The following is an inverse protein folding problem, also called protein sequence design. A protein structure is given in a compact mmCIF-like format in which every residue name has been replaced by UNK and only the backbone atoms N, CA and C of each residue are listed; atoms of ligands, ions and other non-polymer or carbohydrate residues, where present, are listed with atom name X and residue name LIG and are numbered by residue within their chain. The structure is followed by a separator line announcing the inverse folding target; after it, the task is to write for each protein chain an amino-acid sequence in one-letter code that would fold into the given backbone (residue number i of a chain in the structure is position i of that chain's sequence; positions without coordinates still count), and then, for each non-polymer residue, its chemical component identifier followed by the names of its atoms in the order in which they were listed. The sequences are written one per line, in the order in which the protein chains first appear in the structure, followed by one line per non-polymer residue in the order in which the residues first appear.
data_IF_557371897268
#
_entry.id   IF_557371897268
#
_cell.length_a   1.000
_cell.length_b   1.000
_cell.length_c   1.000
_cell.angle_alpha   90.00
_cell.angle_beta   90.00
_cell.angle_gamma   90.00
#
_symmetry.space_group_name_H-M   'P 1'
#
loop_
_entity.id
_entity.type
_entity.pdbx_description
1 polymer ?
#
# COMPACT_ATOMS: atom_id res chain seq x y z
N UNK A 1 -10.65 -14.21 -12.03
CA UNK A 1 -11.38 -12.57 -11.60
C UNK A 1 -11.16 -11.66 -13.05
N UNK A 2 -12.40 -11.14 -13.38
CA UNK A 2 -12.58 -9.98 -14.30
C UNK A 2 -11.63 -8.58 -13.86
N UNK A 3 -10.62 -8.76 -15.17
CA UNK A 3 -9.69 -7.47 -15.55
C UNK A 3 -10.31 -6.64 -16.12
N UNK A 4 -9.88 -4.95 -16.02
CA UNK A 4 -10.23 -4.51 -16.81
C UNK A 4 -8.32 -3.35 -17.48
N UNK A 5 -8.81 -2.75 -18.63
CA UNK A 5 -7.30 -1.79 -18.84
C UNK A 5 -8.29 -1.14 -19.13
N UNK A 6 -7.51 0.63 -18.79
CA UNK A 6 -8.24 1.69 -18.60
C UNK A 6 -7.55 2.51 -19.47
N UNK A 7 -7.90 2.90 -21.07
CA UNK A 7 -7.10 3.92 -21.75
C UNK A 7 -6.93 5.45 -20.76
N UNK A 8 -5.70 6.20 -21.02
CA UNK A 8 -5.50 7.78 -20.94
C UNK A 8 -5.17 8.37 -21.61
N UNK A 9 -5.28 9.52 -21.72
CA UNK A 9 -4.31 10.48 -22.65
C UNK A 9 -3.45 11.29 -22.11
N UNK A 10 -2.65 12.25 -22.67
CA UNK A 10 -1.64 13.74 -21.99
C UNK A 10 -3.03 14.40 -21.43
N UNK A 11 -4.33 14.66 -21.81
CA UNK A 11 -5.02 15.54 -21.13
C UNK A 11 -5.58 14.37 -19.58
N UNK A 12 -6.03 13.40 -19.69
CA UNK A 12 -6.12 12.51 -18.42
C UNK A 12 -4.80 12.78 -17.32
N UNK A 13 -3.49 12.70 -17.91
CA UNK A 13 -2.36 12.98 -16.65
C UNK A 13 -2.42 14.46 -16.65
N UNK A 14 -2.72 15.14 -17.67
CA UNK A 14 -2.63 16.81 -16.55
C UNK A 14 -3.84 16.59 -16.05
N UNK A 15 -5.32 16.48 -16.00
CA UNK A 15 -6.42 16.89 -14.95
C UNK A 15 -5.87 16.37 -13.83
N UNK A 16 -4.71 15.41 -13.25
CA UNK A 16 -4.40 14.56 -12.25
C UNK A 16 -3.48 15.56 -11.57
N UNK A 17 -2.61 16.35 -11.99
CA UNK A 17 -1.31 16.65 -12.01
C UNK A 17 -0.58 15.58 -11.43
N UNK A 18 0.00 14.47 -13.03
CA UNK A 18 0.52 13.00 -13.17
C UNK A 18 1.63 13.16 -12.08
N UNK A 19 2.27 13.65 -12.05
CA UNK A 19 3.75 13.99 -10.93
C UNK A 19 3.06 14.10 -9.73
N UNK A 20 2.27 14.86 -9.68
CA UNK A 20 2.00 14.42 -7.72
C UNK A 20 1.15 13.46 -7.31
N UNK A 21 0.02 12.98 -8.44
CA UNK A 21 -0.13 11.59 -8.19
C UNK A 21 0.25 10.48 -8.14
N UNK A 22 1.78 10.41 -9.17
CA UNK A 22 2.65 9.67 -8.37
C UNK A 22 3.56 9.44 -7.27
N UNK A 23 3.82 10.57 -7.35
CA UNK A 23 4.71 11.18 -5.44
C UNK A 23 3.81 10.89 -4.68
N UNK A 24 2.02 10.69 -4.56
CA UNK A 24 1.16 10.75 -3.57
C UNK A 24 1.27 9.30 -3.80
N UNK A 25 1.06 8.31 -4.82
CA UNK A 25 0.61 6.83 -4.35
C UNK A 25 2.28 6.10 -3.78
N UNK A 26 3.34 7.06 -4.02
CA UNK A 26 4.81 6.76 -3.53
C UNK A 26 4.57 6.69 -1.87
N UNK A 27 3.72 7.94 -1.72
CA UNK A 27 3.91 7.76 -0.13
C UNK A 27 2.61 8.18 0.82
N UNK A 28 1.56 7.59 0.08
CA UNK A 28 0.40 7.31 0.52
C UNK A 28 -0.04 5.64 0.42
N UNK A 29 0.68 4.80 -0.49
CA UNK A 29 0.48 3.54 -1.20
C UNK A 29 -1.27 3.79 -2.09
N UNK A 30 -1.69 4.85 -2.32
CA UNK A 30 -3.07 5.17 -3.43
C UNK A 30 -3.06 6.69 -3.35
N UNK A 31 -4.09 6.47 -4.84
CA UNK A 31 -4.46 7.55 -4.84
C UNK A 31 -5.87 7.03 -5.47
N UNK A 32 -6.87 8.12 -5.18
CA UNK A 32 -8.37 8.04 -5.22
C UNK A 32 -8.54 8.74 -6.22
N UNK A 33 -9.74 8.51 -7.79
CA UNK A 33 -10.11 9.57 -9.03
C UNK A 33 -11.67 8.49 -9.05
N UNK A 34 -11.84 9.70 -9.36
CA UNK A 34 -13.24 9.20 -10.61
C UNK A 34 -13.10 8.97 -11.87
N UNK A 35 -13.27 7.95 -12.21
CA UNK A 35 -13.14 7.35 -13.73
C UNK A 35 -14.45 7.93 -14.61
N UNK A 36 -14.37 8.59 -15.55
CA UNK A 36 -15.21 9.07 -16.60
C UNK A 36 -15.72 7.84 -17.47
N UNK A 37 -16.68 7.43 -18.05
CA UNK A 37 -17.28 6.79 -19.18
C UNK A 37 -18.38 7.42 -19.92
N UNK A 38 -18.70 7.23 -20.96
CA UNK A 38 -20.13 7.65 -21.51
C UNK A 38 -21.04 6.64 -21.79
N UNK A 39 -21.10 5.48 -21.33
CA UNK A 39 -22.06 4.08 -21.32
C UNK A 39 -21.59 3.76 -19.82
N UNK A 40 -22.95 3.26 -19.37
CA UNK A 40 -22.60 2.48 -18.06
C UNK A 40 -21.93 1.49 -18.02
N UNK A 41 -20.33 1.27 -17.12
CA UNK A 41 -19.48 0.38 -17.15
C UNK A 41 -20.25 -0.80 -16.42
N UNK A 42 -19.91 -2.19 -16.91
CA UNK A 42 -19.96 -3.06 -16.79
C UNK A 42 -18.70 -3.86 -15.54
N UNK A 43 -18.78 -3.47 -14.15
CA UNK A 43 -17.81 -3.44 -12.86
C UNK A 43 -18.64 -3.31 -12.13
N UNK A 44 -17.71 -4.15 -11.41
CA UNK A 44 -18.03 -3.92 -9.91
C UNK A 44 -16.87 -4.09 -8.87
N UNK A 45 -17.03 -3.56 -7.79
CA UNK A 45 -15.89 -2.84 -6.84
C UNK A 45 -14.97 -4.43 -6.45
N UNK A 46 -13.73 -4.07 -6.70
CA UNK A 46 -12.60 -4.92 -6.16
C UNK A 46 -11.84 -5.75 -7.65
N UNK A 47 -12.69 -5.41 -9.11
CA UNK A 47 -11.86 -5.53 -10.57
C UNK A 47 -10.68 -4.38 -10.58
N UNK A 48 -9.92 -5.66 -11.00
CA UNK A 48 -8.69 -5.40 -11.24
C UNK A 48 -8.24 -4.46 -12.32
N UNK A 49 -8.06 -3.46 -11.97
CA UNK A 49 -7.69 -2.20 -13.41
C UNK A 49 -6.36 -1.34 -13.47
N UNK A 50 -6.04 -2.10 -15.23
CA UNK A 50 -4.91 -1.58 -15.42
C UNK A 50 -4.81 -0.30 -15.94
N UNK A 51 -3.61 0.89 -16.14
CA UNK A 51 -3.76 2.01 -16.65
C UNK A 51 -2.92 1.83 -17.43
N UNK A 52 -3.34 1.64 -18.98
CA UNK A 52 -2.79 2.09 -20.14
C UNK A 52 -2.77 3.89 -21.15
N UNK A 53 -1.29 4.27 -21.02
CA UNK A 53 -0.70 5.68 -21.95
C UNK A 53 -1.06 5.59 -23.46
N UNK A 54 -1.78 6.30 -24.12
CA UNK A 54 -2.01 6.29 -25.25
C UNK A 54 -0.97 7.44 -25.55
N UNK A 55 0.31 7.78 -26.25
CA UNK A 55 0.61 8.70 -27.14
C UNK A 55 0.81 8.51 -28.29
N UNK A 56 0.96 9.74 -28.88
CA UNK A 56 1.58 9.94 -30.62
C UNK A 56 2.66 8.95 -31.58
N UNK A 57 3.44 8.49 -30.31
CA UNK A 57 4.73 7.29 -30.70
C UNK A 57 4.81 6.12 -29.56
N UNK A 58 5.39 5.17 -30.08
CA UNK A 58 5.33 3.82 -29.35
C UNK A 58 5.68 4.54 -27.83
N UNK A 59 7.21 5.14 -28.02
CA UNK A 59 7.72 5.64 -26.75
C UNK A 59 7.07 6.63 -25.91
N UNK A 60 5.70 7.12 -26.22
CA UNK A 60 5.03 7.94 -25.48
C UNK A 60 3.95 6.95 -24.88
N UNK A 61 3.45 5.82 -25.33
CA UNK A 61 2.41 4.74 -25.26
C UNK A 61 3.26 3.51 -24.03
N UNK A 62 2.15 2.99 -23.22
CA UNK A 62 2.82 2.03 -22.87
C UNK A 62 1.68 2.02 -21.41
N UNK A 63 1.89 0.23 -20.18
CA UNK A 63 1.33 0.60 -19.29
C UNK A 63 1.82 1.65 -18.23
N UNK A 64 1.13 2.00 -17.67
CA UNK A 64 1.64 3.19 -16.57
C UNK A 64 1.03 2.88 -15.16
N UNK A 65 0.06 2.05 -14.68
CA UNK A 65 -0.58 1.71 -13.51
C UNK A 65 -0.97 0.42 -13.25
N UNK A 66 -1.21 0.33 -12.07
CA UNK A 66 -2.37 -0.39 -11.45
C UNK A 66 -2.95 -0.21 -10.18
N UNK A 67 -4.39 -0.65 -9.86
CA UNK A 67 -5.43 -0.46 -9.12
C UNK A 67 -6.35 -1.14 -9.45
N UNK A 68 -7.43 -0.55 -8.55
CA UNK A 68 -8.79 -1.11 -8.28
C UNK A 68 -10.19 -0.49 -8.62
N UNK A 69 -11.03 -1.03 -9.18
CA UNK A 69 -12.23 -0.11 -9.08
C UNK A 69 -12.82 -0.30 -7.66
N UNK A 70 -13.27 0.84 -7.41
CA UNK A 70 -13.59 0.80 -6.29
C UNK A 70 -15.33 1.30 -5.75
N UNK A 71 -15.86 1.50 -6.27
CA UNK A 71 -17.00 1.69 -6.44
C UNK A 71 -17.46 1.05 -7.69
N UNK A 72 -19.12 0.43 -7.26
CA UNK A 72 -20.18 0.37 -8.55
C UNK A 72 -20.10 1.80 -9.54
N UNK A 73 -20.59 1.59 -10.67
CA UNK A 73 -21.00 2.62 -11.60
C UNK A 73 -22.22 3.76 -10.49
N UNK A 74 -22.18 4.76 -10.64
CA UNK A 74 -22.93 5.78 -10.62
C UNK A 74 -22.71 7.08 -11.55
N UNK A 75 -24.12 7.59 -11.66
CA UNK A 75 -24.17 8.96 -12.84
C UNK A 75 -23.31 10.14 -11.19
N UNK A 76 -22.91 11.22 -12.20
CA UNK A 76 -22.64 12.38 -11.51
C UNK A 76 -23.59 13.57 -11.39
N UNK A 77 -23.61 13.95 -10.15
CA UNK A 77 -24.86 15.38 -9.81
C UNK A 77 -24.04 16.10 -10.69
N UNK A 78 -24.31 16.43 -12.02
CA UNK A 78 -23.63 17.38 -12.80
C UNK A 78 -24.71 18.69 -12.39
N UNK A 79 -24.19 19.99 -12.56
CA UNK A 79 -24.77 21.28 -13.04
C UNK A 79 -25.69 21.43 -14.22
N UNK A 80 -25.19 20.54 -15.17
CA UNK A 80 -26.23 20.94 -16.54
C UNK A 80 -27.41 19.91 -16.64
N UNK A 81 -28.28 20.33 -16.89
CA UNK A 81 -29.46 19.14 -17.20
C UNK A 81 -29.25 18.09 -17.87
N UNK A 82 -28.54 18.04 -18.71
CA UNK A 82 -28.29 17.14 -19.58
C UNK A 82 -26.85 15.69 -19.84
N UNK A 83 -26.24 16.25 -18.87
CA UNK A 83 -25.25 15.19 -18.61
C UNK A 83 -25.57 13.53 -17.95
N UNK A 84 -25.60 12.61 -19.03
CA UNK A 84 -26.00 10.90 -18.76
C UNK A 84 -24.72 10.26 -18.16
N UNK A 85 -23.57 10.54 -18.29
CA UNK A 85 -22.18 10.25 -18.07
C UNK A 85 -22.52 9.65 -16.61
N UNK A 86 -21.59 8.15 -16.79
CA UNK A 86 -21.54 7.30 -15.94
C UNK A 86 -19.78 7.78 -15.19
N UNK A 87 -20.15 7.58 -13.80
CA UNK A 87 -18.62 7.22 -12.82
C UNK A 87 -18.21 5.74 -12.59
N UNK A 88 -16.96 5.47 -12.03
CA UNK A 88 -16.95 5.38 -10.92
C UNK A 88 -15.97 5.24 -10.01
N UNK A 89 -15.49 5.13 -9.03
CA UNK A 89 -14.37 5.09 -8.20
C UNK A 89 -13.28 4.25 -8.88
N UNK A 90 -12.09 4.84 -8.80
CA UNK A 90 -10.82 3.75 -9.01
C UNK A 90 -9.49 4.25 -8.12
N UNK A 91 -9.14 3.58 -7.51
CA UNK A 91 -7.96 2.95 -6.45
C UNK A 91 -6.71 2.81 -7.42
N UNK A 92 -5.66 4.01 -7.37
CA UNK A 92 -4.26 2.92 -8.00
C UNK A 92 -3.50 2.95 -7.08
N UNK A 93 -3.27 1.57 -6.80
CA UNK A 93 -1.69 1.89 -5.78
C UNK A 93 -0.50 1.78 -6.27
N UNK A 94 -0.36 1.53 -7.89
CA UNK A 94 1.13 1.81 -8.37
C UNK A 94 1.02 2.48 -9.64
N UNK A 95 2.05 3.02 -9.57
CA UNK A 95 1.70 4.49 -10.90
C UNK A 95 3.61 4.48 -11.03
N UNK A 96 4.03 4.45 -12.34
CA UNK A 96 4.74 4.69 -12.93
C UNK A 96 5.12 6.31 -13.35
N UNK A 97 6.30 6.41 -13.51
CA UNK A 97 6.98 7.96 -13.51
C UNK A 97 6.78 8.51 -14.83
N UNK A 98 6.41 9.53 -15.08
CA UNK A 98 6.57 9.65 -17.08
C UNK A 98 7.75 9.11 -17.42
N UNK A 99 7.98 8.57 -19.05
CA UNK A 99 8.76 7.83 -19.33
C UNK A 99 9.55 6.83 -18.88
N UNK A 100 8.79 6.00 -18.10
CA UNK A 100 9.15 4.64 -17.67
C UNK A 100 7.39 3.73 -17.43
N UNK A 101 7.00 4.26 -18.94
CA UNK A 101 6.00 3.02 -19.03
C UNK A 101 6.81 1.86 -19.39
N UNK A 102 5.80 1.01 -19.06
CA UNK A 102 6.10 -0.28 -19.72
C UNK A 102 5.66 -0.42 -21.30
N UNK A 103 6.78 -0.49 -22.37
CA UNK A 103 6.29 -0.59 -23.45
C UNK A 103 5.03 -1.15 -24.30
N UNK A 104 4.40 -1.32 -25.28
CA UNK A 104 3.40 -1.74 -25.99
C UNK A 104 4.30 -3.36 -26.42
N UNK A 105 5.92 -3.39 -27.06
CA UNK A 105 6.70 -4.62 -27.16
C UNK A 105 6.70 -5.23 -26.35
N UNK A 106 7.00 -4.37 -25.12
CA UNK A 106 7.50 -5.68 -23.98
C UNK A 106 5.60 -6.62 -23.14
N UNK A 107 4.73 -5.50 -24.40
CA UNK A 107 3.33 -6.44 -23.68
C UNK A 107 2.74 -7.31 -24.03
N UNK A 108 3.36 -7.69 -25.97
CA UNK A 108 2.74 -8.52 -26.86
C UNK A 108 2.98 -9.80 -26.54
N UNK A 109 2.87 -10.25 -25.34
CA UNK A 109 2.52 -11.72 -25.20
C UNK A 109 1.53 -11.81 -24.18
N UNK A 110 0.87 -10.77 -23.61
CA UNK A 110 0.59 -10.95 -22.66
C UNK A 110 -1.17 -10.10 -23.36
N UNK A 111 -0.99 -9.28 -23.72
CA UNK A 111 -1.90 -8.33 -24.55
C UNK A 111 -1.85 -8.44 -26.21
N UNK A 112 -2.76 -8.47 -26.68
CA UNK A 112 -2.79 -8.93 -27.91
C UNK A 112 -2.67 -7.09 -28.62
N UNK A 113 -2.21 -6.84 -29.70
CA UNK A 113 -2.15 -5.91 -30.66
C UNK A 113 -3.46 -5.34 -30.77
N UNK A 114 -4.10 -5.92 -31.32
CA UNK A 114 -5.89 -5.51 -31.33
C UNK A 114 -6.94 -4.71 -30.35
N UNK A 115 -6.32 -5.51 -29.20
CA UNK A 115 -7.22 -5.12 -27.81
C UNK A 115 -5.95 -4.23 -27.31
N UNK A 116 -4.80 -3.70 -27.35
CA UNK A 116 -4.33 -2.48 -27.00
C UNK A 116 -4.41 -1.05 -28.34
N UNK A 117 -5.09 -1.63 -29.89
CA UNK A 117 -5.16 -0.53 -30.49
C UNK A 117 -6.77 0.04 -29.90
N UNK A 118 -7.51 -0.60 -29.15
CA UNK A 118 -8.75 -0.49 -28.31
C UNK A 118 -8.94 0.71 -27.58
N UNK A 119 -7.61 0.19 -26.99
CA UNK A 119 -6.99 1.06 -25.54
C UNK A 119 -6.83 2.83 -26.56
N UNK A 120 -7.89 3.88 -26.79
CA UNK A 120 -7.37 4.91 -27.25
C UNK A 120 -8.38 5.97 -26.16
N UNK A 121 -8.13 6.88 -25.53
CA UNK A 121 -8.93 7.85 -24.94
C UNK A 121 -9.19 7.44 -23.42
N UNK A 122 -10.41 7.91 -22.83
CA UNK A 122 -10.82 7.50 -22.03
C UNK A 122 -11.84 6.29 -22.33
N UNK A 123 -10.91 5.40 -22.44
CA UNK A 123 -11.49 3.52 -22.91
C UNK A 123 -11.55 3.25 -21.49
N UNK A 124 -12.51 1.79 -21.63
CA UNK A 124 -12.40 0.92 -20.39
C UNK A 124 -12.60 -0.85 -21.50
N UNK A 125 -12.01 -1.38 -21.22
CA UNK A 125 -11.74 -2.47 -21.97
C UNK A 125 -11.61 -3.69 -21.22
N UNK A 126 -12.66 -4.58 -21.13
CA UNK A 126 -12.59 -6.33 -20.53
C UNK A 126 -11.20 -6.71 -20.96
N UNK A 127 -10.45 -7.25 -19.98
CA UNK A 127 -9.22 -7.97 -20.10
C UNK A 127 -9.65 -9.95 -20.51
N UNK A 128 -9.57 -10.36 -21.22
CA UNK A 128 -9.51 -11.66 -21.13
C UNK A 128 -9.06 -12.34 -19.54
N UNK A 129 -9.70 -13.60 -18.87
CA UNK A 129 -8.92 -14.03 -17.82
C UNK A 129 -7.92 -14.74 -18.10
N UNK A 130 -6.79 -15.01 -19.29
CA UNK A 130 -5.74 -15.24 -19.37
C UNK A 130 -4.64 -14.20 -19.30
N UNK A 131 -4.74 -12.97 -19.74
CA UNK A 131 -3.76 -11.86 -19.61
C UNK A 131 -3.35 -11.75 -18.08
N UNK A 132 -4.24 -11.72 -17.11
CA UNK A 132 -3.87 -11.11 -15.74
C UNK A 132 -2.60 -11.85 -15.06
N UNK A 133 -2.60 -13.00 -15.40
CA UNK A 133 -1.29 -13.35 -14.71
C UNK A 133 0.20 -12.82 -15.50
N UNK A 134 -0.09 -12.71 -16.87
CA UNK A 134 0.92 -12.15 -17.55
C UNK A 134 1.59 -10.79 -17.53
N UNK A 135 0.32 -9.76 -16.94
CA UNK A 135 0.31 -8.44 -16.45
C UNK A 135 0.99 -8.08 -15.28
N UNK A 136 0.89 -9.01 -14.49
CA UNK A 136 1.42 -9.19 -13.14
C UNK A 136 2.50 -9.57 -13.16
N UNK A 137 3.17 -10.33 -13.49
CA UNK A 137 4.23 -11.05 -13.62
C UNK A 137 5.12 -9.59 -14.57
N UNK A 138 4.91 -9.17 -15.50
CA UNK A 138 5.84 -7.74 -16.35
C UNK A 138 5.33 -6.70 -15.16
N UNK A 139 4.37 -6.24 -14.23
CA UNK A 139 4.31 -5.23 -13.48
C UNK A 139 5.16 -5.63 -12.14
N UNK A 140 5.01 -6.56 -11.76
CA UNK A 140 6.52 -7.35 -10.74
C UNK A 140 7.96 -6.87 -11.21
N UNK A 141 8.32 -7.51 -12.06
CA UNK A 141 9.23 -6.85 -13.46
C UNK A 141 10.13 -5.50 -13.46
N UNK A 142 8.67 -4.81 -13.83
CA UNK A 142 9.57 -3.75 -14.83
C UNK A 142 8.51 -2.19 -13.54
N UNK A 143 7.75 -2.50 -12.69
CA UNK A 143 6.84 -1.50 -11.66
C UNK A 143 7.48 -0.64 -10.52
N UNK A 144 7.03 0.37 -10.46
CA UNK A 144 7.98 1.43 -9.27
C UNK A 144 8.39 0.60 -8.26
N UNK A 145 9.63 1.08 -8.10
CA UNK A 145 10.41 0.79 -6.82
C UNK A 145 9.50 1.06 -5.68
N UNK A 146 9.60 -0.37 -4.34
CA UNK A 146 8.80 -0.39 -3.33
C UNK A 146 9.87 0.64 -2.50
N UNK A 147 9.11 1.42 -1.07
CA UNK A 147 9.25 2.19 -0.13
C UNK A 147 10.45 1.48 0.90
N UNK A 148 10.30 0.12 0.84
CA UNK A 148 10.96 -0.55 1.80
C UNK A 148 10.94 -2.02 1.34
N UNK A 149 12.13 -2.47 2.19
CA UNK A 149 12.06 -4.21 2.29
C UNK A 149 11.40 -5.01 2.87
N UNK A 150 10.42 -5.89 1.94
CA UNK A 150 9.23 -6.64 2.97
C UNK A 150 7.91 -5.77 2.21
N UNK A 151 7.84 -4.82 1.75
CA UNK A 151 6.57 -3.99 1.43
C UNK A 151 6.51 -5.11 -0.28
N UNK A 152 5.26 -5.26 -0.23
CA UNK A 152 4.53 -5.92 -1.81
C UNK A 152 4.23 -4.60 -2.34
N UNK A 153 4.79 -5.07 -4.09
CA UNK A 153 3.84 -4.37 -4.72
C UNK A 153 2.61 -4.63 -5.01
N UNK A 154 1.63 -3.41 -5.45
CA UNK A 154 0.22 -3.83 -5.30
C UNK A 154 0.39 -4.17 -7.08
N UNK A 155 -0.42 -4.99 -8.02
CA UNK A 155 -0.50 -5.54 -8.90
C UNK A 155 0.67 -6.81 -9.17
N UNK A 156 1.40 -7.39 -8.16
CA UNK A 156 2.20 -8.41 -8.06
C UNK A 156 1.60 -9.59 -8.16
N UNK A 157 0.35 -9.53 -7.20
CA UNK A 157 -0.75 -10.95 -6.79
C UNK A 157 -1.92 -10.07 -6.95
N UNK A 158 -2.75 -11.56 -6.93
CA UNK A 158 -4.19 -11.62 -7.40
C UNK A 158 -4.36 -10.86 -5.95
N UNK A 159 -5.54 -9.94 -6.13
CA UNK A 159 -6.51 -8.68 -5.27
C UNK A 159 -6.88 -10.09 -4.20
N UNK A 160 -7.10 -11.03 -4.44
CA UNK A 160 -7.46 -12.38 -3.31
C UNK A 160 -6.88 -12.77 -2.51
N UNK A 161 -5.72 -12.81 -3.20
CA UNK A 161 -4.61 -13.21 -2.67
C UNK A 161 -3.69 -12.55 -1.72
N UNK A 162 -4.10 -10.95 -1.37
CA UNK A 162 -3.30 -10.21 -0.61
C UNK A 162 -4.30 -9.72 0.60
N UNK A 163 -4.01 -8.88 1.79
CA UNK A 163 -4.76 -8.20 2.69
C UNK A 163 -4.46 -7.00 2.53
N UNK A 164 -4.76 -6.07 2.47
CA UNK A 164 -4.14 -4.58 2.83
C UNK A 164 -4.05 -4.02 4.02
N UNK A 165 -2.83 -4.20 4.72
CA UNK A 165 -3.11 -3.58 5.70
C UNK A 165 -2.61 -1.51 5.67
N UNK A 166 -3.76 -0.91 5.95
CA UNK A 166 -3.98 0.55 6.18
C UNK A 166 -2.70 0.97 7.17
N UNK A 167 -1.80 1.57 6.62
CA UNK A 167 -0.86 2.03 7.29
C UNK A 167 -0.55 3.64 6.84
N UNK A 168 -0.20 4.43 8.06
CA UNK A 168 -0.35 6.39 7.88
C UNK A 168 0.80 6.70 6.88
N UNK A 169 -0.06 7.71 5.89
CA UNK A 169 1.34 8.29 5.01
C UNK A 169 2.74 8.50 5.67
N UNK A 170 1.99 9.29 6.95
CA UNK A 170 3.31 9.38 7.68
C UNK A 170 4.70 8.41 7.93
N UNK A 171 3.83 7.06 8.30
CA UNK A 171 4.31 6.48 8.61
C UNK A 171 5.81 5.51 7.34
N UNK A 172 5.21 6.30 5.96
CA UNK A 172 5.73 5.77 4.92
C UNK A 172 7.06 7.18 4.61
N UNK A 173 6.62 8.02 5.16
CA UNK A 173 7.76 9.30 4.97
C UNK A 173 8.90 8.51 5.30
N UNK A 174 9.92 8.65 4.68
CA UNK A 174 11.37 7.95 4.11
C UNK A 174 12.27 9.31 5.16
N UNK A 175 11.88 10.95 5.31
CA UNK A 175 12.81 11.31 6.11
C UNK A 175 12.26 11.32 7.45
N UNK A 176 10.80 11.51 7.87
CA UNK A 176 10.52 11.59 9.21
C UNK A 176 10.73 10.10 9.69
N UNK A 177 10.95 8.81 9.10
CA UNK A 177 11.36 7.09 9.40
C UNK A 177 12.69 7.47 9.77
N UNK A 178 13.79 8.26 8.92
CA UNK A 178 15.13 8.28 9.17
C UNK A 178 15.33 9.83 10.64
N UNK A 179 14.62 10.39 10.85
CA UNK A 179 14.67 11.43 11.97
C UNK A 179 14.10 10.52 13.06
N UNK A 180 13.15 9.80 13.27
CA UNK A 180 12.29 8.79 14.53
C UNK A 180 13.98 7.89 14.45
N UNK A 181 14.09 7.18 13.83
CA UNK A 181 15.11 6.12 14.27
C UNK A 181 16.06 6.34 14.39
N UNK A 182 16.83 7.77 14.08
CA UNK A 182 18.01 8.48 13.91
C UNK A 182 17.84 8.98 15.96
N UNK A 183 16.38 9.34 16.34
CA UNK A 183 16.38 9.50 17.55
C UNK A 183 16.04 8.42 18.76
N UNK A 184 15.70 8.10 18.46
CA UNK A 184 14.78 6.65 19.41
C UNK A 184 15.85 5.29 18.65
N UNK A 185 16.40 5.40 18.14
CA UNK A 185 17.29 4.01 17.77
C UNK A 185 16.74 2.97 16.73
N UNK A 186 16.86 1.76 16.82
CA UNK A 186 16.55 1.15 16.02
C UNK A 186 16.23 -0.56 16.32
N UNK A 187 15.78 -0.68 17.71
CA UNK A 187 15.31 -1.47 18.37
C UNK A 187 13.38 -1.17 18.58
N UNK A 188 12.84 -1.79 18.48
CA UNK A 188 11.55 -2.17 18.45
C UNK A 188 11.09 -1.66 19.85
N UNK A 189 10.20 -0.94 20.21
CA UNK A 189 9.92 0.14 21.24
C UNK A 189 9.33 -0.52 21.93
N UNK A 190 7.81 -1.75 21.46
CA UNK A 190 6.93 -2.78 21.75
C UNK A 190 8.01 -3.87 22.76
N UNK A 191 8.54 -4.68 21.51
CA UNK A 191 9.32 -6.13 21.76
C UNK A 191 10.60 -6.15 22.18
N UNK A 192 11.47 -4.91 21.81
CA UNK A 192 12.95 -4.99 21.69
C UNK A 192 13.75 -5.55 20.91
N UNK A 193 13.00 -6.01 20.14
CA UNK A 193 13.63 -6.70 18.73
C UNK A 193 14.15 -5.94 17.90
N UNK A 194 15.67 -6.00 17.36
CA UNK A 194 16.80 -5.65 16.83
C UNK A 194 16.78 -6.11 15.18
N UNK A 195 16.80 -6.27 14.22
CA UNK A 195 17.31 -6.54 13.08
C UNK A 195 18.70 -6.91 12.81
N UNK A 196 18.93 -5.88 13.46
CA UNK A 196 20.43 -5.57 13.20
C UNK A 196 21.51 -6.64 14.18
N UNK A 197 20.91 -6.69 15.13
CA UNK A 197 21.38 -7.18 16.16
C UNK A 197 20.79 -8.93 15.84
N UNK A 198 19.67 -9.32 15.32
CA UNK A 198 19.44 -10.71 14.88
C UNK A 198 19.96 -11.17 13.74
N UNK A 199 20.24 -10.55 12.60
CA UNK A 199 20.24 -10.39 11.53
C UNK A 199 21.46 -10.14 10.99
N UNK A 200 22.34 -9.49 11.41
CA UNK A 200 23.53 -8.60 11.41
C UNK A 200 23.27 -7.28 10.18
N UNK A 201 24.13 -7.04 9.29
CA UNK A 201 23.96 -5.94 7.76
C UNK A 201 22.84 -6.34 6.93
N UNK A 202 22.10 -7.69 6.98
CA UNK A 202 20.94 -7.91 6.28
C UNK A 202 19.60 -7.33 6.86
N UNK A 203 19.93 -6.60 8.32
CA UNK A 203 18.70 -6.46 9.27
C UNK A 203 18.81 -4.29 9.40
N UNK A 204 19.93 -4.67 8.70
CA UNK A 204 20.28 -2.85 9.01
C UNK A 204 19.18 -2.03 7.92
N UNK A 205 18.07 -0.71 8.39
CA UNK A 205 17.45 -0.37 7.39
C UNK A 205 16.23 -0.83 7.07
N UNK A 206 15.88 -2.19 8.16
CA UNK A 206 14.47 -3.01 7.92
C UNK A 206 13.92 -2.60 9.18
N UNK A 207 14.27 -1.78 10.19
CA UNK A 207 13.38 -1.53 11.33
C UNK A 207 12.09 -0.14 10.85
N UNK A 208 10.39 -0.42 11.09
CA UNK A 208 9.67 0.45 10.52
C UNK A 208 9.30 1.57 11.75
N UNK A 209 8.69 2.25 11.45
CA UNK A 209 7.48 3.44 12.34
C UNK A 209 6.29 3.03 12.42
N UNK A 210 5.67 3.30 13.54
CA UNK A 210 4.60 3.22 13.93
C UNK A 210 4.02 5.05 14.35
N UNK A 211 2.76 5.78 13.67
CA UNK A 211 2.91 7.24 14.14
C UNK A 211 1.63 6.41 15.36
N UNK A 212 1.73 7.74 16.46
CA UNK A 212 0.99 7.40 18.07
C UNK A 212 0.13 8.37 17.37
N UNK A 213 -0.33 9.42 17.22
CA UNK A 213 -1.77 9.95 16.83
C UNK A 213 -2.32 9.17 16.00
N UNK A 214 -3.92 9.15 16.67
CA UNK A 214 -4.51 7.94 14.92
C UNK A 214 -4.93 9.02 14.50
N UNK A 215 -5.37 9.08 13.44
CA UNK A 215 -5.84 9.46 12.07
C UNK A 215 -7.04 10.40 12.46
N UNK A 216 -7.45 9.61 12.98
CA UNK A 216 -9.13 10.54 13.81
C UNK A 216 -9.02 11.69 14.42
N UNK A 217 -7.66 11.95 14.17
CA UNK A 217 -7.16 13.48 15.61
C UNK A 217 -6.41 14.74 14.64
N UNK A 218 -5.72 14.17 13.20
CA UNK A 218 -5.32 14.72 12.45
C UNK A 218 -6.38 15.69 11.47
N UNK A 219 -5.68 17.20 11.43
CA UNK A 219 -6.86 18.20 11.18
C UNK A 219 -5.78 18.58 9.58
N UNK A 220 -6.29 19.28 9.14
CA UNK A 220 -5.64 20.16 7.71
C UNK A 220 -4.60 20.75 8.18
N UNK A 221 -4.28 21.12 9.36
CA UNK A 221 -2.92 21.67 9.81
C UNK A 221 -1.57 21.22 10.68
N UNK A 222 -2.16 20.00 10.73
CA UNK A 222 -1.34 18.97 11.57
C UNK A 222 0.07 18.84 10.40
N UNK A 223 1.10 19.29 11.24
CA UNK A 223 2.80 19.50 10.93
C UNK A 223 2.99 17.75 11.98
N UNK A 224 3.69 17.21 11.32
CA UNK A 224 4.11 15.76 11.49
C UNK A 224 5.60 16.09 12.37
N UNK A 225 5.77 15.71 13.53
CA UNK A 225 7.64 16.11 14.54
C UNK A 225 7.65 14.46 14.56
N UNK A 226 8.56 14.41 13.75
CA UNK A 226 8.89 12.64 13.79
C UNK A 226 9.60 12.04 14.91
N UNK A 227 9.49 12.51 15.94
CA UNK A 227 10.19 12.61 17.46
C UNK A 227 9.42 12.45 18.19
N UNK A 228 8.16 13.06 18.27
CA UNK A 228 6.89 13.02 18.73
C UNK A 228 5.52 11.78 18.41
N UNK A 229 5.69 12.01 17.18
CA UNK A 229 4.39 11.38 16.85
C UNK A 229 4.76 9.67 16.48
N UNK A 230 6.23 9.53 16.24
CA UNK A 230 6.87 8.27 15.65
C UNK A 230 6.94 7.41 16.67
N UNK A 231 7.71 6.29 16.72
CA UNK A 231 7.87 5.13 17.24
C UNK A 231 8.65 4.19 16.38
N UNK A 232 9.61 3.56 16.58
CA UNK A 232 9.98 2.14 15.98
C UNK A 232 9.29 1.29 16.05
N UNK A 233 8.86 0.55 15.50
CA UNK A 233 8.35 -0.65 15.63
C UNK A 233 8.92 -2.07 14.49
N UNK A 234 8.98 -3.19 14.89
CA UNK A 234 9.06 -4.44 13.90
C UNK A 234 7.68 -4.52 13.34
N UNK A 235 8.06 -5.27 12.28
CA UNK A 235 6.82 -5.93 11.54
C UNK A 235 5.85 -6.65 12.01
N UNK A 236 6.29 -7.52 13.23
CA UNK A 236 5.10 -8.38 13.86
C UNK A 236 4.42 -7.23 14.70
N UNK A 237 5.17 -6.66 15.41
CA UNK A 237 4.63 -5.64 16.17
C UNK A 237 3.62 -4.45 16.09
N UNK A 238 4.08 -4.00 14.66
CA UNK A 238 3.38 -2.93 13.86
C UNK A 238 1.77 -3.81 13.11
N UNK A 239 2.81 -4.78 12.63
CA UNK A 239 0.82 -5.61 11.88
C UNK A 239 -0.01 -5.71 13.06
N UNK A 240 0.58 -6.32 14.47
CA UNK A 240 -0.76 -6.42 15.38
C UNK A 240 -1.15 -5.00 15.89
N UNK A 241 -0.31 -4.27 15.65
CA UNK A 241 -1.02 -2.72 16.08
C UNK A 241 -1.96 -2.37 15.47
N UNK A 242 -2.19 -2.76 14.23
CA UNK A 242 -3.04 -2.48 12.92
C UNK A 242 -4.43 -3.69 12.63
N UNK A 243 -3.99 -4.21 14.15
CA UNK A 243 -5.08 -5.10 13.91
C UNK A 243 -6.50 -4.45 14.05
N UNK A 244 -6.43 -3.23 15.10
CA UNK A 244 -8.03 -2.63 15.44
C UNK A 244 -8.02 -1.16 14.81
N UNK A 245 -9.01 -1.04 15.01
CA UNK A 245 -9.17 0.69 14.25
C UNK A 245 -9.90 1.33 15.77
N UNK A 246 -9.44 2.11 16.45
CA UNK A 246 -7.98 2.72 16.46
C UNK A 246 -6.51 1.97 16.53
N UNK A 247 -5.43 2.08 15.93
CA UNK A 247 -4.78 0.85 16.37
C UNK A 247 -4.18 0.94 18.26
N UNK A 248 -3.36 -0.22 18.56
CA UNK A 248 -3.01 -0.43 19.93
C UNK A 248 -2.01 0.37 19.92
N UNK A 249 -2.03 0.72 21.14
CA UNK A 249 -1.01 1.31 22.31
C UNK A 249 -0.16 0.62 21.86
N UNK A 250 1.45 1.44 22.03
CA UNK A 250 2.64 0.57 22.67
C UNK A 250 2.72 -0.19 23.83
N UNK A 251 1.75 0.35 25.19
CA UNK A 251 1.66 -0.28 26.30
C UNK A 251 0.74 -1.08 26.14
N UNK A 252 -0.35 -1.33 25.19
CA UNK A 252 -0.93 -2.61 25.08
C UNK A 252 -0.71 -3.61 24.45
N UNK A 253 0.26 -3.42 23.53
CA UNK A 253 0.91 -4.34 22.65
C UNK A 253 2.20 -5.12 23.49
N UNK A 254 2.95 -4.06 24.82
CA UNK A 254 3.43 -4.65 25.66
C UNK A 254 2.87 -5.35 26.80
N UNK A 255 1.74 -5.39 27.17
CA UNK A 255 0.84 -6.11 27.97
C UNK A 255 0.22 -7.55 27.10
N UNK A 256 0.21 -7.39 25.52
CA UNK A 256 -0.54 -8.68 25.20
C UNK A 256 0.92 -9.27 24.66
N UNK A 257 2.40 -8.66 24.64
CA UNK A 257 3.13 -9.80 24.52
C UNK A 257 3.73 -10.15 25.76
N UNK A 258 3.45 -10.08 26.83
CA UNK A 258 3.58 -10.28 28.16
C UNK A 258 3.10 -11.63 28.79
N UNK A 259 1.79 -11.25 28.13
CA UNK A 259 0.67 -12.09 28.68
C UNK A 259 0.90 -13.40 28.32
N UNK A 260 1.23 -13.36 26.38
CA UNK A 260 1.04 -14.87 25.83
C UNK A 260 1.96 -15.68 25.40
N UNK A 261 3.12 -15.69 26.69
CA UNK A 261 4.18 -15.87 26.75
C UNK A 261 4.40 -18.14 26.75
N UNK A 262 3.27 -18.24 25.99
CA UNK A 262 3.29 -19.92 25.85
C UNK A 262 2.97 -19.91 24.64
N UNK A 263 3.79 -20.70 23.74
CA UNK A 263 3.26 -21.25 22.38
C UNK A 263 2.16 -22.00 22.86
N UNK A 264 0.82 -22.13 21.68
CA UNK A 264 -0.24 -23.30 22.18
C UNK A 264 0.34 -24.24 21.77
N UNK A 265 -0.20 -25.17 22.46
CA UNK A 265 0.85 -26.44 22.17
C UNK A 265 1.93 -27.06 23.31
N UNK A 266 3.11 -26.40 23.39
CA UNK A 266 4.11 -26.66 23.89
C UNK A 266 4.19 -26.68 25.41
N UNK A 267 4.91 -27.58 25.99
CA UNK A 267 4.93 -28.27 27.42
C UNK A 267 5.73 -27.46 28.01
N UNK A 268 5.01 -26.05 28.93
CA UNK A 268 5.67 -25.45 29.81
C UNK A 268 6.98 -26.26 30.69
N UNK A 269 8.29 -25.88 30.49
CA UNK A 269 8.88 -26.49 31.21
C UNK A 269 8.81 -25.89 32.32
N UNK A 270 9.43 -26.47 34.01
CA UNK A 270 9.52 -26.14 35.29
C UNK A 270 10.45 -24.97 35.01
N UNK A 271 11.06 -24.89 34.66
CA UNK A 271 12.49 -23.45 34.54
C UNK A 271 11.45 -22.51 34.22
N UNK A 272 10.51 -22.33 32.85
CA UNK A 272 10.23 -21.47 32.58
C UNK A 272 9.07 -20.85 33.38
N UNK A 273 8.44 -21.27 34.31
CA UNK A 273 7.45 -21.50 35.56
C UNK A 273 8.25 -20.27 36.88
N UNK A 274 9.59 -20.99 37.02
CA UNK A 274 10.04 -20.40 37.67
C UNK A 274 10.38 -19.22 37.17
N UNK A 275 11.48 -18.99 35.83
CA UNK A 275 11.47 -18.02 35.83
C UNK A 275 11.08 -16.76 35.44
N UNK A 276 9.24 -16.92 35.34
CA UNK A 276 7.78 -16.23 35.61
C UNK A 276 8.10 -15.47 36.98
N UNK A 277 7.71 -16.32 37.80
CA UNK A 277 7.41 -16.36 39.14
C UNK A 277 8.31 -15.21 39.76
N UNK A 278 10.29 -15.41 39.36
CA UNK A 278 11.14 -14.52 39.58
C UNK A 278 11.22 -13.47 38.97
N UNK A 279 10.86 -13.35 37.68
CA UNK A 279 10.46 -11.73 36.65
C UNK A 279 9.39 -11.31 37.73
N UNK A 280 8.54 -11.65 37.87
CA UNK A 280 6.76 -10.87 38.80
C UNK A 280 7.33 -10.12 40.24
N UNK A 281 8.35 -10.89 40.78
CA UNK A 281 9.19 -11.46 42.34
C UNK A 281 9.80 -9.25 41.90
N UNK A 282 10.55 -9.75 41.29
CA UNK A 282 11.36 -8.07 41.06
C UNK A 282 10.91 -6.94 40.08
N UNK A 283 9.94 -7.55 39.72
CA UNK A 283 8.78 -6.62 39.28
C UNK A 283 7.49 -5.74 40.30
N UNK A 284 7.31 -6.73 41.43
CA UNK A 284 6.74 -6.08 42.56
C UNK A 284 7.65 -5.25 43.69
N UNK A 285 8.81 -5.99 43.63
CA UNK A 285 9.45 -5.49 44.86
C UNK A 285 10.58 -3.43 44.33
N UNK A 286 10.35 -3.53 43.24
CA UNK A 286 10.72 -2.46 43.21
C UNK A 286 10.03 -1.07 42.79
N UNK A 287 8.86 -1.20 43.47
CA UNK A 287 7.60 -0.57 43.99
C UNK A 287 7.57 -0.11 45.38
N UNK A 288 8.58 -0.55 46.55
CA UNK A 288 8.66 0.12 47.48
C UNK A 288 9.76 1.54 47.36
#
# INVERSE_FOLDING_TARGET
MAAVILGCDATALRRWNYRAAVEQVARTGTFLDRWQTFLRPDVCPGTEAWLFLSGSTDAASGLIGHGFVASGPFQGADPDPGSTDWFFALTLDGLLPPGEQIRPGTLGGTLSGDLLAKVTGPALVPLPPSSGPGLRRLWDAHGPSTAGPGEVLGGTFPPDAVSTVHVNRYERDPDARRACLAFHGTSCASCGFSFEAAYGGAGSGVMGVHHLTPPALLDDSYQLDPIADLIPLCHNCHAVAHTTSPPLTITELRRISSAAGHLNGEVVQDLALRAQEDAQRILDGGQM
#
